data_IF_092591689790
#
_entry.id   IF_092591689790
#
_cell.length_a   1.000
_cell.length_b   1.000
_cell.length_c   1.000
_cell.angle_alpha   90.00
_cell.angle_beta   90.00
_cell.angle_gamma   90.00
#
_symmetry.space_group_name_H-M   'P 1'
#
loop_
_entity.id
_entity.type
_entity.pdbx_description
1 polymer ?
#
# COMPACT_ATOMS: atom_id res chain seq x y z
N UNK A 1 -41.56 44.68 -22.43
CA UNK A 1 -40.44 45.27 -22.89
C UNK A 1 -39.64 45.73 -21.57
N UNK A 2 -38.82 44.54 -21.37
CA UNK A 2 -37.56 44.53 -19.78
C UNK A 2 -36.24 45.00 -20.68
N UNK A 3 -35.70 46.57 -20.25
CA UNK A 3 -34.29 46.98 -20.37
C UNK A 3 -32.99 45.84 -19.82
N UNK A 4 -32.06 45.07 -20.55
CA UNK A 4 -30.93 45.10 -19.72
C UNK A 4 -30.44 46.10 -19.50
N UNK A 5 -29.81 46.27 -18.52
CA UNK A 5 -28.58 46.55 -18.17
C UNK A 5 -27.15 46.48 -17.90
N UNK A 6 -26.09 46.59 -19.09
CA UNK A 6 -24.92 46.08 -19.07
C UNK A 6 -24.04 47.34 -17.80
N UNK A 7 -23.76 46.28 -17.40
CA UNK A 7 -22.36 46.80 -16.29
C UNK A 7 -20.84 46.65 -17.41
N UNK A 8 -20.57 47.75 -17.62
CA UNK A 8 -19.03 48.34 -17.91
C UNK A 8 -18.49 48.30 -17.09
N UNK A 9 -16.99 47.81 -17.00
CA UNK A 9 -15.73 47.61 -16.12
C UNK A 9 -14.74 48.80 -16.74
N UNK A 10 -14.38 49.67 -16.42
CA UNK A 10 -13.45 50.66 -17.10
C UNK A 10 -11.93 50.18 -16.36
N UNK A 11 -10.98 49.62 -17.46
CA UNK A 11 -9.54 50.28 -17.06
C UNK A 11 -8.97 50.93 -16.83
N UNK A 12 -8.46 51.45 -15.71
CA UNK A 12 -7.38 52.53 -15.60
C UNK A 12 -5.96 51.97 -16.03
N UNK A 13 -4.92 52.95 -16.53
CA UNK A 13 -3.41 52.52 -16.81
C UNK A 13 -2.65 52.82 -15.29
N UNK A 14 -1.94 51.54 -15.11
CA UNK A 14 -0.98 51.86 -13.92
C UNK A 14 0.40 52.19 -14.76
N UNK A 15 1.01 53.16 -14.21
CA UNK A 15 2.17 53.76 -14.96
C UNK A 15 3.43 52.85 -14.47
N UNK A 16 4.21 52.75 -15.64
CA UNK A 16 5.56 52.52 -15.34
C UNK A 16 6.43 52.97 -14.30
N UNK A 17 7.46 53.00 -13.78
CA UNK A 17 8.65 53.11 -12.97
C UNK A 17 9.79 52.26 -13.27
N UNK A 18 10.68 52.44 -14.23
CA UNK A 18 11.87 52.11 -13.73
C UNK A 18 12.85 50.79 -13.29
N UNK A 19 12.97 50.20 -13.81
CA UNK A 19 14.00 48.92 -13.78
C UNK A 19 15.61 49.28 -13.28
N UNK A 20 16.52 49.29 -12.85
CA UNK A 20 18.01 49.40 -12.75
C UNK A 20 18.64 48.40 -13.25
N UNK A 21 19.35 48.89 -14.78
CA UNK A 21 20.25 47.96 -15.05
C UNK A 21 21.25 47.28 -14.63
N UNK A 22 21.14 45.90 -14.69
CA UNK A 22 22.66 45.23 -14.22
C UNK A 22 23.34 44.96 -15.38
N UNK A 23 24.68 45.35 -15.37
CA UNK A 23 26.07 45.11 -16.20
C UNK A 23 26.88 44.21 -15.92
N UNK A 24 26.66 43.17 -17.04
CA UNK A 24 27.62 41.95 -16.89
C UNK A 24 29.31 42.13 -16.52
N UNK A 25 29.98 41.66 -15.45
CA UNK A 25 31.21 41.64 -15.74
C UNK A 25 31.89 40.36 -15.56
N UNK A 26 32.28 40.09 -16.20
CA UNK A 26 33.20 38.87 -16.52
C UNK A 26 34.12 38.84 -15.40
N UNK A 27 34.02 37.15 -14.87
CA UNK A 27 35.43 36.66 -14.48
C UNK A 27 35.03 35.15 -14.12
N UNK A 28 35.69 34.40 -15.17
CA UNK A 28 36.18 32.83 -14.65
C UNK A 28 36.65 32.83 -13.22
N UNK A 29 36.01 31.49 -12.63
CA UNK A 29 36.86 30.53 -11.62
C UNK A 29 36.21 29.33 -11.63
N UNK A 30 37.14 28.22 -12.03
CA UNK A 30 36.43 27.00 -11.84
C UNK A 30 36.68 26.93 -10.09
N UNK A 31 35.72 25.91 -9.65
CA UNK A 31 35.36 25.83 -8.66
C UNK A 31 34.58 24.17 -8.76
N UNK A 32 35.55 23.09 -7.96
CA UNK A 32 35.86 21.83 -7.38
C UNK A 32 33.91 21.47 -7.70
N UNK A 33 33.93 20.44 -8.82
CA UNK A 33 33.23 18.45 -8.60
C UNK A 33 33.99 17.98 -7.10
N UNK A 34 33.57 17.86 -6.29
CA UNK A 34 33.71 16.91 -5.02
C UNK A 34 32.80 15.99 -4.85
N UNK A 35 33.82 14.76 -5.62
CA UNK A 35 33.52 13.56 -5.87
C UNK A 35 33.48 13.08 -4.08
N UNK A 36 32.45 12.69 -3.68
CA UNK A 36 32.42 11.40 -2.74
C UNK A 36 32.92 10.32 -3.00
N UNK A 37 34.28 10.01 -2.96
CA UNK A 37 34.87 8.39 -2.65
C UNK A 37 35.37 8.25 -1.43
N UNK A 38 35.41 7.01 -0.92
CA UNK A 38 35.95 6.41 -0.02
C UNK A 38 35.78 7.09 1.78
N UNK A 39 35.09 6.19 2.02
CA UNK A 39 35.67 5.63 3.50
C UNK A 39 34.80 3.72 3.64
N UNK A 40 36.00 3.21 2.86
CA UNK A 40 35.85 1.75 2.92
C UNK A 40 37.22 1.70 4.23
N UNK A 41 35.83 0.94 4.92
CA UNK A 41 36.81 -0.08 6.22
C UNK A 41 37.02 -1.17 6.15
N UNK A 42 38.46 -1.71 5.51
CA UNK A 42 38.58 -3.66 6.26
C UNK A 42 38.42 -3.78 6.93
N UNK A 43 36.91 -4.96 6.82
CA UNK A 43 37.00 -5.91 8.38
C UNK A 43 36.85 -6.92 7.21
N UNK A 44 37.96 -7.96 6.88
CA UNK A 44 38.31 -9.19 6.57
C UNK A 44 38.04 -10.04 8.23
N UNK A 45 37.17 -10.75 8.24
CA UNK A 45 37.30 -12.19 8.83
C UNK A 45 36.81 -12.84 8.07
N UNK A 46 37.01 -14.30 8.11
CA UNK A 46 36.18 -15.67 8.19
C UNK A 46 35.58 -16.11 6.90
N UNK A 47 36.08 -16.50 6.02
CA UNK A 47 34.38 -17.83 5.36
C UNK A 47 34.07 -18.46 6.76
N UNK A 48 32.35 -18.34 6.48
CA UNK A 48 31.59 -19.49 6.89
C UNK A 48 30.79 -19.55 6.22
N UNK A 49 31.40 -20.65 5.27
CA UNK A 49 30.70 -21.39 4.20
C UNK A 49 29.20 -22.17 4.64
N UNK A 50 28.25 -21.82 5.51
CA UNK A 50 27.51 -22.59 5.51
C UNK A 50 25.64 -22.08 5.10
N UNK A 51 25.21 -23.16 4.50
CA UNK A 51 23.56 -22.28 4.28
C UNK A 51 22.78 -22.49 5.61
N UNK A 52 22.61 -20.79 5.42
CA UNK A 52 21.59 -20.54 6.67
C UNK A 52 20.31 -19.73 5.86
N UNK A 53 19.56 -21.50 4.93
CA UNK A 53 18.39 -21.10 4.46
C UNK A 53 16.99 -20.59 5.53
N UNK A 54 16.36 -19.31 5.36
CA UNK A 54 15.30 -19.37 5.94
C UNK A 54 15.50 -19.18 7.28
N UNK A 55 16.22 -18.12 8.08
CA UNK A 55 15.45 -17.66 9.70
C UNK A 55 15.42 -15.92 9.20
N UNK A 56 15.24 -15.16 8.05
CA UNK A 56 15.56 -13.78 8.31
C UNK A 56 13.66 -13.21 8.08
N UNK A 57 12.96 -13.57 7.25
CA UNK A 57 12.13 -12.94 7.57
C UNK A 57 10.76 -14.23 8.40
N UNK A 58 10.44 -13.51 9.50
CA UNK A 58 9.44 -13.82 10.38
C UNK A 58 7.92 -13.56 9.51
N UNK A 59 6.92 -14.52 9.31
CA UNK A 59 5.63 -14.21 8.25
C UNK A 59 4.81 -14.69 9.30
N UNK A 60 3.51 -14.30 9.41
CA UNK A 60 1.97 -14.44 10.01
C UNK A 60 1.28 -14.09 9.26
N UNK A 61 -0.02 -15.03 9.39
CA UNK A 61 -1.13 -14.44 8.43
C UNK A 61 -2.47 -14.67 9.71
N UNK A 62 -3.01 -14.03 9.76
CA UNK A 62 -3.94 -13.71 11.00
C UNK A 62 -5.12 -13.80 10.62
N UNK A 63 -6.36 -14.27 10.56
CA UNK A 63 -7.71 -14.00 10.29
C UNK A 63 -8.43 -13.24 11.17
N UNK A 64 -9.45 -12.42 10.38
CA UNK A 64 -10.63 -11.59 11.43
C UNK A 64 -11.90 -12.69 10.54
N UNK A 65 -12.84 -12.99 11.26
CA UNK A 65 -13.91 -13.63 11.06
C UNK A 65 -15.27 -12.98 10.37
N UNK A 66 -15.49 -11.74 10.77
CA UNK A 66 -16.46 -11.08 10.84
C UNK A 66 -16.47 -10.64 9.02
N UNK A 67 -15.36 -10.09 8.99
CA UNK A 67 -14.94 -9.60 7.74
C UNK A 67 -14.23 -10.30 6.50
N UNK A 68 -13.91 -11.08 7.36
CA UNK A 68 -13.00 -12.60 6.58
C UNK A 68 -11.81 -11.44 5.55
N UNK A 69 -11.07 -10.99 6.79
CA UNK A 69 -9.99 -10.27 6.32
C UNK A 69 -8.99 -10.97 6.76
N UNK A 70 -7.37 -10.87 6.03
CA UNK A 70 -6.40 -11.78 6.14
C UNK A 70 -5.50 -10.12 6.78
N UNK A 71 -5.08 -10.36 8.17
CA UNK A 71 -3.55 -9.72 8.54
C UNK A 71 -2.28 -9.78 8.31
N UNK A 72 -1.40 -9.51 7.89
CA UNK A 72 -0.05 -10.32 7.93
C UNK A 72 0.84 -9.50 8.18
N UNK A 73 1.83 -10.15 9.48
CA UNK A 73 2.35 -9.70 9.97
C UNK A 73 3.97 -9.99 9.54
N UNK A 74 4.96 -9.78 9.08
CA UNK A 74 6.23 -9.95 8.74
C UNK A 74 6.82 -8.57 9.85
N UNK A 75 8.36 -9.42 9.78
CA UNK A 75 9.71 -9.31 10.41
C UNK A 75 11.09 -9.69 9.88
N UNK A 76 11.69 -8.83 9.91
CA UNK A 76 13.23 -8.95 9.92
C UNK A 76 13.81 -9.53 11.74
N UNK A 77 13.53 -10.92 11.56
CA UNK A 77 14.38 -11.71 12.76
C UNK A 77 15.50 -12.07 13.34
N UNK A 78 16.03 -11.66 12.21
CA UNK A 78 17.63 -11.55 12.39
C UNK A 78 18.34 -10.42 12.65
N UNK A 79 17.58 -8.90 12.41
CA UNK A 79 17.89 -7.83 13.47
C UNK A 79 18.07 -7.93 14.27
N UNK A 80 18.62 -6.85 15.27
CA UNK A 80 18.65 -6.92 16.48
C UNK A 80 17.44 -6.52 16.84
N UNK A 81 16.96 -5.72 16.32
CA UNK A 81 15.15 -4.92 16.61
C UNK A 81 14.49 -5.47 16.42
N UNK A 82 14.51 -6.14 15.77
CA UNK A 82 13.37 -7.12 15.26
C UNK A 82 11.82 -6.42 14.67
N UNK A 83 12.54 -5.60 13.58
CA UNK A 83 11.72 -4.39 12.93
C UNK A 83 10.48 -5.07 12.29
N UNK A 84 9.11 -4.75 12.79
CA UNK A 84 8.13 -5.83 12.14
C UNK A 84 7.27 -4.39 11.33
N UNK A 85 6.15 -4.84 10.36
CA UNK A 85 5.03 -4.24 10.11
C UNK A 85 3.63 -5.23 10.10
N UNK A 86 2.52 -4.44 9.64
CA UNK A 86 1.56 -5.35 10.08
C UNK A 86 0.58 -4.63 8.40
N UNK A 87 0.44 -5.75 7.69
CA UNK A 87 -0.48 -5.35 6.76
C UNK A 87 -1.70 -5.64 6.40
N UNK A 88 -2.67 -4.56 6.59
CA UNK A 88 -4.38 -4.70 6.28
C UNK A 88 -5.05 -5.16 7.99
N UNK A 89 -4.20 -4.54 9.23
CA UNK A 89 -4.93 -4.59 10.18
C UNK A 89 -6.62 -4.09 10.84
N UNK A 90 -6.77 -4.55 11.20
CA UNK A 90 -8.57 -4.54 11.64
C UNK A 90 -8.46 -4.33 13.20
N UNK A 91 -9.31 -2.97 13.16
CA UNK A 91 -9.33 -2.49 14.55
C UNK A 91 -9.95 -3.31 15.88
N UNK A 92 -10.87 -4.12 15.51
CA UNK A 92 -10.99 -5.40 16.86
C UNK A 92 -10.39 -6.43 16.56
N UNK A 93 -9.06 -6.24 16.08
CA UNK A 93 -8.01 -7.72 16.21
C UNK A 93 -7.02 -6.95 16.64
N UNK A 94 -7.19 -5.35 16.69
CA UNK A 94 -5.68 -4.43 17.41
C UNK A 94 -4.87 -5.36 18.50
N UNK A 95 -5.67 -5.60 19.36
CA UNK A 95 -5.03 -6.08 20.55
C UNK A 95 -4.84 -7.75 20.50
N UNK A 96 -5.36 -8.02 19.62
CA UNK A 96 -4.80 -9.67 19.01
C UNK A 96 -3.01 -9.49 18.50
N UNK A 97 -2.90 -8.87 17.56
CA UNK A 97 -1.90 -8.51 17.01
C UNK A 97 -0.78 -7.81 17.72
N UNK A 98 -0.98 -6.53 18.73
CA UNK A 98 -0.21 -5.75 19.60
C UNK A 98 0.29 -7.21 20.58
N UNK A 99 -0.85 -8.21 20.83
CA UNK A 99 -0.17 -9.07 22.11
C UNK A 99 0.87 -10.46 21.36
N UNK A 100 0.36 -10.59 19.79
CA UNK A 100 1.16 -11.09 18.97
C UNK A 100 2.87 -10.31 18.55
N UNK A 101 2.92 -9.57 18.89
CA UNK A 101 4.13 -8.82 18.33
C UNK A 101 4.74 -8.40 19.73
N UNK A 102 4.45 -8.40 20.60
CA UNK A 102 4.77 -8.28 22.50
C UNK A 102 5.49 -9.84 22.65
N UNK A 103 4.53 -10.55 22.19
CA UNK A 103 5.20 -12.13 22.81
C UNK A 103 6.12 -12.61 21.66
N UNK A 104 6.08 -12.32 20.30
CA UNK A 104 7.52 -12.52 19.81
C UNK A 104 8.96 -11.64 19.36
N UNK A 105 8.51 -10.32 20.58
CA UNK A 105 9.58 -9.53 21.18
C UNK A 105 9.53 -8.84 19.74
N UNK A 106 8.65 -8.49 18.78
CA UNK A 106 9.22 -7.50 17.50
C UNK A 106 8.94 -6.25 17.60
N UNK A 107 9.61 -5.38 17.31
CA UNK A 107 9.84 -3.82 17.45
C UNK A 107 8.68 -3.43 16.51
N UNK A 108 7.44 -2.91 15.82
CA UNK A 108 6.58 -2.49 15.21
C UNK A 108 6.88 -1.58 14.74
N UNK A 109 7.27 -0.90 13.09
CA UNK A 109 7.11 0.39 12.85
C UNK A 109 6.32 0.86 11.82
N UNK A 110 5.66 -0.06 11.09
CA UNK A 110 4.33 -0.06 9.95
C UNK A 110 3.42 -0.58 10.60
N UNK A 111 2.12 -0.07 10.33
CA UNK A 111 0.82 -1.06 10.25
C UNK A 111 0.40 -0.10 8.48
N UNK A 112 0.54 -0.63 7.76
CA UNK A 112 0.25 -0.28 6.40
C UNK A 112 -1.14 -1.30 6.02
N UNK A 113 -1.99 -0.29 4.86
CA UNK A 113 -3.34 -0.88 4.25
C UNK A 113 -2.83 -0.86 2.55
N UNK A 114 -3.06 -1.82 2.23
CA UNK A 114 -3.30 -1.52 0.50
C UNK A 114 -3.96 -1.40 0.14
N UNK A 115 -5.74 -1.02 0.58
CA UNK A 115 -6.40 0.34 0.09
C UNK A 115 -7.06 1.18 1.01
N UNK A 116 -8.21 1.66 0.86
CA UNK A 116 -9.09 1.94 1.59
C UNK A 116 -10.60 0.98 2.53
N UNK A 117 -10.33 0.07 3.00
CA UNK A 117 -11.00 -0.89 3.05
C UNK A 117 -13.05 -0.37 2.87
N UNK A 118 -13.87 -1.55 2.45
CA UNK A 118 -15.59 -0.92 2.75
C UNK A 118 -15.92 -2.25 3.62
N UNK A 119 -15.00 -3.13 4.09
CA UNK A 119 -16.05 -4.69 4.52
C UNK A 119 -15.61 -4.36 6.35
N UNK A 120 -14.37 -3.58 6.98
CA UNK A 120 -13.88 -3.68 8.06
C UNK A 120 -13.35 -1.92 8.42
N UNK A 121 -13.42 -1.41 9.51
CA UNK A 121 -12.80 -0.69 9.93
C UNK A 121 -10.91 -0.71 10.03
N UNK A 122 -10.11 -0.07 9.93
CA UNK A 122 -8.48 -0.43 9.57
C UNK A 122 -8.30 -0.07 10.78
N UNK A 123 -7.48 -0.94 11.62
CA UNK A 123 -7.28 -0.86 13.01
C UNK A 123 -5.63 -0.20 12.96
N UNK A 124 -5.07 0.83 12.15
CA UNK A 124 -3.56 1.55 11.82
C UNK A 124 -4.05 2.62 12.82
N UNK A 125 -5.01 3.45 13.18
CA UNK A 125 -4.99 4.31 14.26
C UNK A 125 -5.19 4.03 15.53
N UNK A 126 -6.00 3.02 16.19
CA UNK A 126 -5.77 2.50 17.21
C UNK A 126 -4.64 1.85 17.65
N UNK A 127 -3.94 1.34 16.54
CA UNK A 127 -2.36 0.54 16.84
C UNK A 127 -1.16 1.59 17.26
N UNK A 128 -1.72 3.24 16.58
CA UNK A 128 -0.99 4.34 17.25
C UNK A 128 -0.91 4.78 17.85
N UNK A 129 -2.31 4.70 18.45
CA UNK A 129 -2.38 5.76 19.74
C UNK A 129 -2.20 4.56 21.44
N UNK A 130 -1.73 2.82 20.87
CA UNK A 130 -1.30 1.89 21.81
C UNK A 130 0.07 1.85 21.82
N UNK A 131 1.06 1.85 20.54
CA UNK A 131 2.04 1.68 20.83
C UNK A 131 2.82 3.34 19.95
N UNK A 132 3.24 4.56 20.59
CA UNK A 132 3.82 5.22 20.39
C UNK A 132 4.82 5.28 19.24
N UNK A 133 5.60 5.71 18.05
CA UNK A 133 6.47 5.64 17.11
C UNK A 133 6.39 4.81 15.82
N UNK A 134 5.34 3.79 16.23
CA UNK A 134 4.15 3.14 14.91
C UNK A 134 3.63 3.98 13.72
N UNK A 135 3.85 4.10 12.54
CA UNK A 135 3.51 5.24 11.53
C UNK A 135 2.24 4.13 10.24
N UNK A 136 1.54 4.60 10.32
CA UNK A 136 0.83 4.11 9.19
C UNK A 136 0.97 4.56 7.64
N UNK A 137 1.45 3.76 6.86
CA UNK A 137 1.43 3.85 5.37
C UNK A 137 0.40 4.02 4.71
N UNK A 138 -0.27 4.69 3.83
CA UNK A 138 -1.13 4.04 2.79
C UNK A 138 -0.91 4.99 1.60
N UNK A 139 -1.65 4.27 0.03
CA UNK A 139 -1.53 4.88 -1.01
C UNK A 139 -1.57 6.45 -1.28
N UNK A 140 -1.19 7.33 -1.48
CA UNK A 140 -1.54 8.92 -1.87
C UNK A 140 -3.06 8.83 -2.77
N UNK A 141 -2.78 7.66 -3.88
CA UNK A 141 -4.08 7.67 -4.78
C UNK A 141 -5.01 7.08 -3.77
N UNK A 142 -4.84 6.81 -2.94
CA UNK A 142 -6.30 6.77 -1.90
C UNK A 142 -6.51 7.95 -1.17
N UNK A 143 -6.44 9.01 -1.40
CA UNK A 143 -6.78 10.29 -0.79
C UNK A 143 -7.39 10.05 0.80
N UNK A 144 -6.72 9.05 0.95
CA UNK A 144 -7.16 8.76 2.74
C UNK A 144 -6.49 9.52 3.86
N UNK A 145 -6.11 9.78 4.81
CA UNK A 145 -4.95 9.92 5.88
C UNK A 145 -4.10 8.98 6.70
N UNK A 146 -2.77 8.72 6.43
CA UNK A 146 -2.03 8.54 7.26
C UNK A 146 -0.34 9.15 7.68
N UNK A 147 0.26 9.13 8.35
CA UNK A 147 1.54 9.54 8.43
C UNK A 147 2.52 9.62 7.61
N UNK A 148 2.63 8.32 6.48
CA UNK A 148 2.95 8.64 5.15
C UNK A 148 2.40 8.03 4.24
N UNK A 149 2.43 8.51 3.19
CA UNK A 149 1.90 8.37 1.98
C UNK A 149 2.57 7.90 0.83
N UNK A 150 2.91 6.79 0.19
CA UNK A 150 3.65 6.11 -0.61
C UNK A 150 3.19 6.31 -2.15
N UNK A 151 3.72 6.09 -2.82
CA UNK A 151 3.58 5.84 -4.43
C UNK A 151 4.36 4.84 -5.15
N UNK A 152 3.80 4.47 -6.35
CA UNK A 152 4.02 3.35 -6.96
C UNK A 152 5.84 3.29 -7.12
N UNK A 153 6.63 2.27 -7.17
CA UNK A 153 7.76 2.37 -7.34
C UNK A 153 8.39 2.75 -5.48
N UNK A 154 7.75 3.19 -4.52
CA UNK A 154 8.29 3.37 -3.30
C UNK A 154 8.75 1.67 -2.78
N UNK A 155 9.69 1.74 -1.95
CA UNK A 155 10.23 0.58 -0.64
C UNK A 155 10.00 0.86 0.42
N UNK A 156 8.97 -0.48 0.95
CA UNK A 156 8.52 -0.09 2.78
C UNK A 156 9.84 -0.78 3.28
N UNK A 157 10.64 -0.52 3.94
CA UNK A 157 11.85 -1.06 4.49
C UNK A 157 11.42 -1.60 5.93
N UNK A 158 11.70 -2.91 6.51
CA UNK A 158 11.97 -3.12 8.03
C UNK A 158 13.16 -4.21 8.15
N UNK A 159 14.43 -3.67 8.42
CA UNK A 159 15.64 -3.59 8.86
C UNK A 159 15.99 -4.36 7.25
N UNK A 160 15.98 -5.55 6.77
CA UNK A 160 16.91 -5.32 5.93
C UNK A 160 16.37 -5.82 4.65
N UNK A 161 15.05 -6.34 5.03
CA UNK A 161 13.57 -6.72 4.08
C UNK A 161 13.12 -5.36 3.52
N UNK A 162 12.55 -5.59 2.23
CA UNK A 162 11.33 -4.65 2.02
C UNK A 162 10.31 -5.26 1.49
N UNK A 163 9.66 -4.40 1.20
CA UNK A 163 8.25 -4.51 0.43
C UNK A 163 8.56 -3.29 -0.93
N UNK A 164 8.54 -3.86 -1.98
CA UNK A 164 8.34 -3.33 -3.38
C UNK A 164 6.66 -2.71 -3.35
N UNK A 165 6.19 -1.52 -3.77
CA UNK A 165 4.98 -0.74 -4.04
C UNK A 165 4.59 -0.81 -5.53
N UNK A 166 3.42 -1.62 -6.06
CA UNK A 166 3.08 -1.58 -6.83
C UNK A 166 1.51 -0.95 -7.30
N UNK A 167 1.54 0.00 -8.37
CA UNK A 167 0.16 0.30 -8.26
C UNK A 167 -1.38 -0.24 -8.58
N UNK A 168 -1.69 -0.97 -8.16
CA UNK A 168 -2.71 -1.81 -8.48
C UNK A 168 -4.51 -1.33 -8.38
N UNK A 169 -4.73 0.17 -9.10
CA UNK A 169 -5.52 0.19 -8.66
C UNK A 169 -6.89 -0.48 -10.19
N UNK A 170 -8.56 -0.31 -9.30
CA UNK A 170 -9.17 -1.38 -9.88
C UNK A 170 -10.58 -1.65 -9.00
N UNK A 171 -10.14 -2.04 -8.07
CA UNK A 171 -10.92 -2.40 -7.13
C UNK A 171 -11.26 -0.86 -6.28
N UNK A 172 -10.23 -0.28 -5.91
CA UNK A 172 -10.50 1.01 -5.81
C UNK A 172 -9.36 1.86 -6.65
N UNK A 173 -9.47 3.19 -6.69
CA UNK A 173 -8.63 4.26 -7.24
C UNK A 173 -7.25 4.15 -6.00
N UNK A 174 -7.45 3.76 -5.21
CA UNK A 174 -5.90 3.57 -4.67
C UNK A 174 -5.57 2.46 -3.79
N UNK A 175 -5.81 1.06 -4.56
CA UNK A 175 -5.80 0.03 -4.35
C UNK A 175 -3.51 -0.21 -5.08
N UNK A 176 -2.81 -0.71 -3.67
CA UNK A 176 -2.16 -1.35 -3.89
C UNK A 176 -1.33 -2.41 -4.00
N UNK A 177 -0.43 -2.95 -4.36
CA UNK A 177 -0.17 -4.22 -4.18
C UNK A 177 1.33 -4.07 -3.33
N UNK A 178 1.54 -4.95 -2.60
CA UNK A 178 3.19 -5.03 -1.94
C UNK A 178 3.54 -6.20 -2.09
N UNK A 179 4.93 -6.40 -2.56
CA UNK A 179 5.84 -6.99 -2.96
C UNK A 179 6.90 -7.59 -2.40
N UNK A 180 7.52 -8.28 -1.51
CA UNK A 180 9.01 -8.64 -0.61
C UNK A 180 9.98 -8.65 -2.15
N UNK A 181 11.06 -7.76 -1.88
CA UNK A 181 12.20 -7.55 -2.75
C UNK A 181 12.63 -8.87 -3.73
N UNK A 182 12.73 -8.27 -4.97
CA UNK A 182 13.59 -9.15 -5.73
C UNK A 182 15.47 -9.29 -4.94
N UNK A 183 15.97 -8.85 -4.83
CA UNK A 183 17.37 -8.71 -4.33
C UNK A 183 17.86 -10.40 -3.77
N UNK A 184 18.99 -10.26 -3.75
CA UNK A 184 19.19 -11.99 -3.55
C UNK A 184 19.15 -12.33 -2.16
N UNK A 185 19.34 -11.22 -0.84
CA UNK A 185 18.70 -11.40 0.16
C UNK A 185 17.59 -11.14 0.86
N UNK A 186 16.51 -11.67 0.27
CA UNK A 186 15.17 -10.49 0.12
C UNK A 186 14.62 -12.65 -0.05
N UNK A 187 12.89 -12.64 0.47
CA UNK A 187 12.51 -13.86 0.84
C UNK A 187 12.21 -14.71 -0.28
N UNK A 188 12.34 -15.58 -0.77
CA UNK A 188 11.79 -16.93 -1.95
C UNK A 188 11.26 -17.79 -1.57
N UNK A 189 10.34 -18.21 -2.50
CA UNK A 189 10.07 -17.37 -3.54
C UNK A 189 9.30 -15.87 -2.99
N UNK A 190 9.28 -15.10 -3.95
CA UNK A 190 8.62 -13.62 -3.59
C UNK A 190 7.01 -14.18 -3.10
N UNK A 191 7.25 -13.13 -2.52
CA UNK A 191 5.56 -12.78 -1.51
C UNK A 191 4.92 -11.83 -2.15
N UNK A 192 3.74 -11.61 -2.59
CA UNK A 192 3.05 -10.56 -2.55
C UNK A 192 1.23 -10.44 -2.02
N UNK A 193 1.14 -8.88 -1.78
CA UNK A 193 0.49 -8.98 -0.79
C UNK A 193 -0.73 -7.95 -1.49
N UNK A 194 -1.91 -9.03 -2.36
CA UNK A 194 -2.40 -8.26 -3.44
C UNK A 194 -3.77 -7.52 -2.68
N UNK A 195 -3.87 -6.87 -1.81
CA UNK A 195 -5.07 -6.76 -1.74
C UNK A 195 -6.51 -6.78 -1.77
N UNK A 196 -7.16 -6.52 -2.49
CA UNK A 196 -8.58 -7.25 -3.06
C UNK A 196 -8.40 -7.00 -4.59
N UNK A 197 -7.20 -6.54 -5.31
CA UNK A 197 -6.90 -6.76 -6.22
C UNK A 197 -6.91 -7.65 -6.84
N UNK A 198 -6.53 -8.86 -6.71
CA UNK A 198 -6.26 -10.28 -6.87
C UNK A 198 -6.96 -11.33 -5.56
N UNK A 199 -7.73 -11.86 -5.49
CA UNK A 199 -8.33 -12.96 -4.61
C UNK A 199 -7.95 -13.95 -5.36
N UNK A 200 -7.97 -15.10 -4.21
CA UNK A 200 -7.82 -16.88 -4.51
C UNK A 200 -8.96 -17.08 -5.39
N UNK A 201 -8.54 -17.07 -6.96
CA UNK A 201 -9.64 -17.78 -7.56
C UNK A 201 -10.41 -16.58 -8.08
N UNK A 202 -9.95 -15.44 -7.77
CA UNK A 202 -11.62 -14.21 -8.04
C UNK A 202 -10.33 -13.25 -8.06
N UNK A 203 -11.12 -11.82 -8.14
CA UNK A 203 -10.78 -10.43 -7.56
C UNK A 203 -11.87 -9.75 -6.85
N UNK A 204 -11.68 -8.50 -6.34
CA UNK A 204 -12.19 -7.81 -5.59
C UNK A 204 -13.85 -7.04 -6.62
N UNK A 205 -14.70 -6.86 -6.38
CA UNK A 205 -15.60 -5.76 -7.12
C UNK A 205 -15.04 -4.73 -7.70
N UNK A 206 -16.07 -4.24 -8.20
CA UNK A 206 -15.25 -2.81 -9.18
C UNK A 206 -16.44 -1.70 -9.19
N UNK A 207 -17.26 -1.72 -8.58
CA UNK A 207 -18.59 -0.87 -8.95
C UNK A 207 -18.86 0.26 -7.86
N UNK A 208 -17.46 0.28 -6.43
CA UNK A 208 -17.70 1.46 -5.83
C UNK A 208 -16.05 1.17 -5.58
N UNK A 209 -16.14 3.12 -4.74
CA UNK A 209 -14.49 3.70 -4.85
C UNK A 209 -13.65 3.64 -5.61
N UNK A 210 -14.59 4.42 -6.33
CA UNK A 210 -14.22 4.59 -7.95
C UNK A 210 -13.24 3.39 -8.79
N UNK A 211 -13.87 2.23 -8.56
CA UNK A 211 -13.75 1.22 -9.41
C UNK A 211 -13.72 1.11 -10.72
N UNK A 212 -13.00 0.11 -11.31
CA UNK A 212 -13.22 -0.13 -12.71
C UNK A 212 -12.76 -1.65 -13.39
N UNK A 213 -13.56 -2.13 -13.92
CA UNK A 213 -13.16 -3.56 -13.59
C UNK A 213 -12.04 -3.61 -15.20
N UNK A 214 -12.03 -2.74 -16.17
CA UNK A 214 -10.92 -2.34 -17.51
C UNK A 214 -9.83 -1.82 -16.47
N UNK A 215 -9.91 -1.18 -15.22
CA UNK A 215 -7.97 -0.28 -15.06
C UNK A 215 -8.02 -1.95 -14.01
N UNK A 216 -8.79 -2.40 -13.21
CA UNK A 216 -8.35 -3.72 -12.85
C UNK A 216 -7.63 -5.34 -13.37
N UNK A 217 -8.31 -5.54 -14.29
CA UNK A 217 -7.64 -6.35 -15.42
C UNK A 217 -6.66 -5.98 -15.68
N UNK A 218 -6.24 -5.05 -16.16
CA UNK A 218 -4.94 -4.36 -16.57
C UNK A 218 -4.01 -4.03 -15.19
N UNK A 219 -3.93 -3.27 -14.44
CA UNK A 219 -3.70 -3.64 -13.35
C UNK A 219 -2.66 -5.25 -12.59
N UNK A 220 -4.01 -6.23 -12.74
CA UNK A 220 -3.59 -7.56 -12.37
C UNK A 220 -2.76 -8.08 -13.22
N UNK A 221 -3.04 -8.25 -15.01
CA UNK A 221 -1.88 -8.49 -15.25
C UNK A 221 -0.39 -7.86 -15.69
N UNK A 222 -0.70 -6.39 -15.67
CA UNK A 222 0.94 -5.69 -15.72
C UNK A 222 1.44 -5.94 -14.54
N UNK A 223 0.94 -6.08 -13.36
CA UNK A 223 1.70 -5.47 -12.16
C UNK A 223 2.33 -7.04 -11.51
N UNK A 224 0.67 -8.02 -11.26
CA UNK A 224 0.91 -8.82 -10.60
C UNK A 224 1.53 -10.11 -11.47
N UNK A 225 0.87 -10.30 -12.71
CA UNK A 225 1.09 -11.76 -13.65
C UNK A 225 2.59 -11.57 -14.52
N UNK A 226 2.81 -10.07 -13.95
CA UNK A 226 4.31 -10.25 -14.66
C UNK A 226 5.53 -10.73 -14.00
N UNK A 227 4.75 -11.14 -12.22
CA UNK A 227 5.91 -11.66 -11.41
C UNK A 227 6.36 -12.66 -11.49
N UNK A 228 7.34 -13.64 -11.17
CA UNK A 228 7.69 -14.85 -11.47
C UNK A 228 6.86 -15.98 -10.89
N UNK A 229 6.03 -17.10 -11.44
CA UNK A 229 4.93 -18.01 -10.86
C UNK A 229 4.56 -18.80 -9.78
N UNK A 230 6.02 -19.00 -8.93
CA UNK A 230 6.03 -19.28 -7.81
C UNK A 230 6.07 -18.15 -6.71
N UNK A 231 6.00 -17.34 -7.19
CA UNK A 231 5.05 -16.01 -6.01
C UNK A 231 4.20 -15.93 -5.66
N UNK A 232 4.03 -15.91 -4.12
CA UNK A 232 3.22 -16.41 -3.20
C UNK A 232 1.90 -15.06 -3.50
N UNK A 233 0.68 -15.83 -3.78
CA UNK A 233 -0.35 -15.00 -3.53
C UNK A 233 -1.28 -14.83 -2.31
N UNK A 234 -1.29 -13.35 -1.42
CA UNK A 234 -1.67 -13.18 -0.49
C UNK A 234 -2.49 -12.14 -0.55
N UNK A 235 -3.99 -12.55 -0.68
CA UNK A 235 -5.11 -11.64 -0.74
C UNK A 235 -5.36 -10.84 0.77
N UNK A 236 -6.57 -9.41 0.51
CA UNK A 236 -6.76 -9.30 1.30
C UNK A 236 -8.25 -9.81 2.58
N UNK A 237 -8.74 -10.53 0.83
CA UNK A 237 -9.60 -11.33 1.76
C UNK A 237 -10.04 -12.85 1.06
N UNK A 238 -10.84 -13.71 1.54
CA UNK A 238 -10.85 -15.17 1.19
C UNK A 238 -12.49 -15.44 1.27
N UNK A 239 -13.13 -15.96 1.10
CA UNK A 239 -14.80 -16.33 1.48
C UNK A 239 -14.75 -17.80 1.17
N UNK A 240 -13.94 -18.56 1.05
CA UNK A 240 -13.63 -20.42 1.00
C UNK A 240 -12.89 -20.43 1.72
N UNK A 241 -11.84 -20.37 2.70
CA UNK A 241 -11.32 -21.29 3.79
C UNK A 241 -9.56 -20.99 2.63
N UNK A 242 -9.55 -20.53 1.99
CA UNK A 242 -8.45 -21.02 1.18
C UNK A 242 -7.16 -19.71 1.71
N UNK A 243 -5.81 -19.79 1.83
CA UNK A 243 -5.03 -18.94 2.41
C UNK A 243 -4.12 -18.56 1.98
N UNK A 244 -3.80 -19.30 0.96
CA UNK A 244 -2.34 -18.68 -0.70
C UNK A 244 -2.83 -19.51 -2.10
N UNK A 245 -2.61 -18.44 -2.98
CA UNK A 245 -2.12 -19.30 -3.97
C UNK A 245 -1.03 -18.78 -4.51
N UNK A 246 -0.72 -18.95 -5.91
CA UNK A 246 0.79 -18.30 -6.42
C UNK A 246 0.07 -18.15 -7.84
N UNK A 247 0.96 -16.64 -8.15
CA UNK A 247 0.62 -15.96 -9.72
C UNK A 247 0.38 -16.68 -10.84
N UNK A 248 1.40 -18.05 -10.50
CA UNK A 248 0.86 -19.08 -11.84
C UNK A 248 0.07 -20.06 -11.78
N UNK A 249 -0.72 -20.62 -10.48
CA UNK A 249 -2.06 -20.78 -10.10
C UNK A 249 -3.06 -19.76 -10.80
N UNK A 250 -2.82 -18.23 -10.51
CA UNK A 250 -4.02 -17.70 -10.83
C UNK A 250 -4.16 -17.35 -12.19
N UNK A 251 -3.27 -17.43 -12.81
CA UNK A 251 -2.54 -17.31 -14.53
C UNK A 251 -3.41 -17.97 -15.07
N UNK A 252 -3.34 -19.37 -14.22
CA UNK A 252 -4.15 -20.97 -15.04
C UNK A 252 -5.42 -20.83 -14.38
N UNK A 253 -6.10 -20.32 -13.84
CA UNK A 253 -7.28 -21.03 -13.09
C UNK A 253 -8.37 -19.83 -12.32
N UNK A 254 -7.76 -18.73 -12.68
CA UNK A 254 -8.43 -17.68 -12.10
C UNK A 254 -9.59 -17.43 -13.10
N UNK A 255 -10.87 -17.87 -12.50
CA UNK A 255 -12.10 -18.06 -13.59
C UNK A 255 -12.90 -16.86 -14.19
N UNK A 256 -12.26 -15.53 -13.96
CA UNK A 256 -12.44 -14.28 -14.33
C UNK A 256 -11.28 -14.21 -15.09
N UNK A 257 -9.94 -13.68 -14.24
CA UNK A 257 -8.85 -13.06 -14.88
C UNK A 257 -8.08 -13.46 -16.07
N UNK A 258 -8.30 -14.99 -16.29
CA UNK A 258 -7.86 -15.88 -17.91
C UNK A 258 -9.03 -15.31 -18.66
N UNK A 259 -10.00 -14.46 -18.61
CA UNK A 259 -10.73 -14.30 -19.52
C UNK A 259 -9.89 -12.77 -20.54
N UNK A 260 -10.16 -12.72 -21.44
CA UNK A 260 -9.78 -11.28 -22.07
C UNK A 260 -10.64 -10.17 -21.54
N UNK A 261 -9.67 -9.06 -21.72
CA UNK A 261 -10.35 -7.77 -21.19
C UNK A 261 -11.56 -7.62 -21.06
N UNK A 262 -12.57 -7.82 -22.67
CA UNK A 262 -14.25 -7.83 -22.68
C UNK A 262 -14.97 -8.68 -21.70
N UNK A 263 -14.52 -10.14 -22.10
CA UNK A 263 -15.01 -11.29 -21.20
C UNK A 263 -15.07 -10.94 -19.72
N UNK A 264 -14.00 -10.72 -18.93
CA UNK A 264 -14.09 -10.07 -17.50
C UNK A 264 -14.47 -8.89 -17.59
N UNK A 265 -15.09 -7.52 -18.42
CA UNK A 265 -15.62 -6.67 -17.82
C UNK A 265 -16.87 -6.86 -18.02
N UNK A 266 -17.86 -7.96 -18.89
CA UNK A 266 -18.94 -8.04 -19.37
C UNK A 266 -19.38 -8.99 -18.01
N UNK A 267 -18.38 -9.88 -17.36
CA UNK A 267 -18.29 -11.12 -15.89
C UNK A 267 -18.72 -10.13 -14.26
N UNK A 268 -17.76 -9.31 -15.32
CA UNK A 268 -17.80 -8.30 -13.65
C UNK A 268 -19.37 -6.76 -13.15
N UNK A 269 -19.35 -6.60 -14.69
CA UNK A 269 -20.79 -6.00 -14.71
C UNK A 269 -21.84 -6.75 -14.35
N UNK A 270 -22.16 -7.85 -14.73
CA UNK A 270 -23.34 -8.82 -14.39
C UNK A 270 -22.97 -9.82 -12.95
N UNK A 271 -22.28 -9.33 -12.10
CA UNK A 271 -22.32 -10.13 -10.78
C UNK A 271 -23.63 -9.51 -9.57
N UNK A 272 -24.22 -8.44 -10.03
CA UNK A 272 -25.47 -8.12 -9.40
C UNK A 272 -25.53 -8.54 -7.40
N UNK A 273 -24.48 -7.68 -7.49
CA UNK A 273 -23.90 -8.23 -5.83
C UNK A 273 -24.74 -7.39 -5.38
N UNK A 274 -25.14 -7.72 -3.72
CA UNK A 274 -25.61 -6.89 -2.73
C UNK A 274 -24.83 -5.60 -2.69
N UNK A 275 -25.23 -4.77 -1.98
CA UNK A 275 -24.34 -3.35 -1.64
C UNK A 275 -23.57 -3.58 -0.25
N UNK A 276 -22.60 -3.24 -0.01
CA UNK A 276 -21.60 -3.88 0.51
C UNK A 276 -22.11 -3.34 2.05
N UNK A 277 -21.85 -4.13 3.35
CA UNK A 277 -22.78 -4.12 4.34
C UNK A 277 -22.31 -3.12 5.33
N UNK A 278 -20.90 -2.73 5.09
CA UNK A 278 -20.14 -1.91 5.76
C UNK A 278 -19.39 -0.50 5.02
N UNK A 279 -20.00 0.02 4.10
CA UNK A 279 -19.39 1.11 3.61
C UNK A 279 -19.35 2.05 4.01
N UNK A 280 -20.62 2.32 4.61
CA UNK A 280 -21.18 3.69 4.80
C UNK A 280 -20.34 3.73 6.46
N UNK A 281 -19.99 2.94 6.81
CA UNK A 281 -19.11 3.10 8.34
C UNK A 281 -17.91 3.13 8.05
N UNK A 282 -17.46 2.05 7.36
CA UNK A 282 -15.92 1.73 7.06
C UNK A 282 -15.12 2.66 5.99
N UNK A 283 -15.76 2.85 5.40
CA UNK A 283 -14.96 4.23 4.15
C UNK A 283 -14.91 5.32 4.96
N UNK A 284 -15.59 6.02 5.61
CA UNK A 284 -15.58 7.09 6.10
C UNK A 284 -14.65 7.48 7.39
N UNK A 285 -14.90 5.98 7.97
CA UNK A 285 -13.01 5.92 9.06
C UNK A 285 -12.41 5.73 8.39
N UNK A 286 -12.00 5.15 7.44
CA UNK A 286 -10.98 4.82 6.90
C UNK A 286 -10.50 5.39 5.85
N UNK A 287 -11.18 6.64 5.76
CA UNK A 287 -10.34 7.87 5.02
C UNK A 287 -9.70 8.86 6.43
N UNK A 288 -9.62 8.28 7.32
CA UNK A 288 -9.17 9.33 8.59
C UNK A 288 -8.56 8.23 9.62
N UNK A 289 -8.01 7.53 8.62
CA UNK A 289 -6.60 6.52 9.44
C UNK A 289 -7.56 5.60 10.22
N UNK A 290 -8.92 4.94 10.46
CA UNK A 290 -9.66 4.29 11.11
C UNK A 290 -10.16 5.54 13.07
N UNK A 291 -9.47 6.53 12.44
CA UNK A 291 -9.91 7.42 13.86
C UNK A 291 -11.02 7.50 13.62
N UNK A 292 -12.21 7.26 14.78
CA UNK A 292 -13.15 7.96 14.97
C UNK A 292 -13.23 9.05 15.80
N UNK A 293 -14.09 10.02 15.34
CA UNK A 293 -14.36 11.18 15.91
C UNK A 293 -14.80 10.73 17.58
N UNK A 294 -14.00 10.88 19.02
CA UNK A 294 -14.72 10.90 19.81
C UNK A 294 -15.75 11.61 20.12
N UNK A 295 -17.13 11.38 19.79
CA UNK A 295 -17.97 12.08 20.22
C UNK A 295 -18.11 11.03 21.58
N UNK A 296 -17.69 11.40 22.44
CA UNK A 296 -17.87 10.85 23.86
C UNK A 296 -19.21 11.44 24.36
N UNK A 297 -20.51 10.40 23.77
CA UNK A 297 -21.47 10.58 24.29
C UNK A 297 -21.58 9.79 25.96
N UNK A 298 -21.03 10.78 26.71
CA UNK A 298 -21.00 11.03 27.77
C UNK A 298 -23.10 11.41 27.70
N UNK A 299 -23.98 10.67 28.46
CA UNK A 299 -25.00 11.03 28.45
C UNK A 299 -25.60 9.81 29.54
#
# INVERSE_FOLDING_TARGET
MLRFRLLSFSLSPISSSSSPVFKPHTRNRFLFLKKLSSQMGSYTTASDSQLSGSKKLLFRQLFEKDSSTYTYLLADASHPDKPALLVDPVDKTADRDLSLVKELGLKLIYAINTHVHADHVTGTGLIKSKVPGVKSIISKASNAQADLLIEPGDKVYFGDLFLEVRATPGHTLGCVTYVTGDGPNQPQPRMVFTGDALLIRGCGRTDFQGGSSETLYKSVHTQIFTLPKDTLVYPAHDYKGFTVSTVGEEMKYNPRLTKDEAGFKGIMENLNLAYPKMMDVAVPANMLCGLQDVESKAN
#
